data_IF_955091632433
#
_entry.id   IF_955091632433
#
_cell.length_a   1.000
_cell.length_b   1.000
_cell.length_c   1.000
_cell.angle_alpha   90.00
_cell.angle_beta   90.00
_cell.angle_gamma   90.00
#
_symmetry.space_group_name_H-M   'P 1'
#
loop_
_entity.id
_entity.type
_entity.pdbx_description
1 polymer ?
#
# COMPACT_ATOMS: atom_id res chain seq x y z
N UNK A 1 16.57 8.22 43.29
CA UNK A 1 16.10 7.31 42.71
C UNK A 1 15.24 7.80 41.15
N UNK A 2 15.87 7.93 40.56
CA UNK A 2 15.19 8.39 39.14
C UNK A 2 14.21 7.10 38.24
N UNK A 3 13.42 7.22 38.18
CA UNK A 3 12.37 6.58 36.66
C UNK A 3 12.38 6.99 36.26
N UNK A 4 13.29 6.59 35.56
CA UNK A 4 12.81 5.88 34.18
C UNK A 4 11.80 6.08 33.37
N UNK A 5 10.77 7.20 32.73
CA UNK A 5 9.65 6.76 32.79
C UNK A 5 9.77 6.00 31.40
N UNK A 6 9.12 4.77 31.67
CA UNK A 6 9.20 3.71 30.46
C UNK A 6 8.99 4.77 29.04
N UNK A 7 9.66 4.67 28.14
CA UNK A 7 9.58 5.74 26.43
C UNK A 7 7.97 5.40 26.15
N UNK A 8 7.61 4.03 26.47
CA UNK A 8 6.15 3.76 26.33
C UNK A 8 4.88 4.69 26.91
N UNK A 9 5.49 4.23 28.71
CA UNK A 9 5.00 5.09 29.20
C UNK A 9 4.12 6.51 28.66
N UNK A 10 5.33 7.35 28.18
CA UNK A 10 5.24 8.63 27.37
C UNK A 10 4.96 8.76 26.49
N UNK A 11 4.79 7.80 25.60
CA UNK A 11 3.76 7.73 23.87
C UNK A 11 2.49 7.30 24.31
N UNK A 12 1.78 6.50 25.31
CA UNK A 12 1.00 6.44 25.51
C UNK A 12 0.19 7.69 26.45
N UNK A 13 1.17 8.06 27.01
CA UNK A 13 0.41 9.76 27.87
C UNK A 13 0.20 10.36 26.72
N UNK A 14 1.00 10.61 25.29
CA UNK A 14 0.63 11.50 24.77
C UNK A 14 -0.33 11.16 23.50
N UNK A 15 -0.31 10.16 23.52
CA UNK A 15 -1.61 9.43 22.60
C UNK A 15 -2.91 10.17 23.08
N UNK A 16 -3.43 9.69 24.30
CA UNK A 16 -4.20 10.13 25.51
C UNK A 16 -4.63 11.98 25.05
N UNK A 17 -3.46 12.29 25.25
CA UNK A 17 -3.34 13.62 25.22
C UNK A 17 -4.24 13.89 23.64
N UNK A 18 -3.27 13.90 22.94
CA UNK A 18 -3.77 13.92 21.63
C UNK A 18 -5.43 13.57 21.18
N UNK A 19 -5.19 12.43 21.82
CA UNK A 19 -7.56 11.81 21.28
C UNK A 19 -8.30 12.90 21.99
N UNK A 20 -7.81 13.65 23.21
CA UNK A 20 -8.07 14.42 23.90
C UNK A 20 -8.71 16.17 23.25
N UNK A 21 -7.31 16.01 22.63
CA UNK A 21 -7.81 17.33 21.58
C UNK A 21 -7.80 17.09 20.55
N UNK A 22 -8.25 16.14 19.73
CA UNK A 22 -8.91 15.44 18.42
C UNK A 22 -10.70 15.53 18.63
N UNK A 23 -10.80 15.04 20.24
CA UNK A 23 -12.29 14.91 20.84
C UNK A 23 -12.52 16.14 20.57
N UNK A 24 -12.12 17.33 21.47
CA UNK A 24 -12.73 18.18 21.66
C UNK A 24 -13.08 19.30 20.55
N UNK A 25 -11.82 18.98 19.26
CA UNK A 25 -12.18 19.51 18.27
C UNK A 25 -13.67 18.86 17.26
N UNK A 26 -13.74 17.66 17.48
CA UNK A 26 -15.03 17.21 17.06
C UNK A 26 -16.43 17.65 17.82
N UNK A 27 -16.01 17.98 18.94
CA UNK A 27 -17.16 18.46 20.05
C UNK A 27 -17.35 20.06 19.54
N UNK A 28 -16.50 20.70 19.24
CA UNK A 28 -15.99 22.27 18.85
C UNK A 28 -17.30 22.71 17.10
N UNK A 29 -16.35 21.39 16.58
CA UNK A 29 -17.51 21.85 15.47
C UNK A 29 -19.03 21.24 15.12
N UNK A 30 -19.13 20.12 16.33
CA UNK A 30 -20.79 19.65 16.64
C UNK A 30 -21.93 20.55 17.24
N UNK A 31 -21.22 21.68 18.49
CA UNK A 31 -21.29 22.51 19.20
C UNK A 31 -21.70 23.38 17.46
N UNK A 32 -20.77 24.29 17.15
CA UNK A 32 -20.64 25.09 15.70
C UNK A 32 -22.04 25.04 14.77
N UNK A 33 -21.96 23.57 14.37
CA UNK A 33 -23.43 23.20 13.83
C UNK A 33 -24.37 23.19 14.65
N UNK A 34 -24.66 22.66 15.92
CA UNK A 34 -25.85 22.34 16.05
C UNK A 34 -26.27 24.37 16.89
N UNK A 35 -25.56 25.32 17.15
CA UNK A 35 -25.81 26.85 17.35
C UNK A 35 -25.65 27.42 16.11
N UNK A 36 -26.11 27.02 14.62
CA UNK A 36 -26.11 27.53 13.31
C UNK A 36 -25.09 28.90 13.67
N UNK A 37 -23.42 28.27 13.69
CA UNK A 37 -22.84 29.71 13.68
C UNK A 37 -21.60 28.71 12.31
N UNK A 38 -22.20 27.96 11.71
CA UNK A 38 -21.74 27.88 10.25
C UNK A 38 -21.78 27.87 9.26
N UNK A 39 -21.04 29.37 8.70
CA UNK A 39 -21.58 29.84 7.48
C UNK A 39 -22.18 29.20 6.48
N UNK A 40 -23.03 29.72 5.27
CA UNK A 40 -23.55 28.65 4.24
C UNK A 40 -22.35 29.05 3.20
N UNK A 41 -22.45 27.97 2.65
CA UNK A 41 -21.18 27.83 1.17
C UNK A 41 -21.71 29.41 0.30
N UNK A 42 -20.90 29.84 -0.26
CA UNK A 42 -20.92 31.08 -1.40
C UNK A 42 -19.69 30.32 -2.51
N UNK A 43 -20.31 30.57 -3.79
CA UNK A 43 -19.56 30.08 -4.73
C UNK A 43 -18.44 30.82 -5.33
N UNK A 44 -19.16 32.11 -4.84
CA UNK A 44 -18.42 33.52 -5.51
C UNK A 44 -17.17 34.02 -4.38
N UNK A 45 -17.24 33.46 -3.03
CA UNK A 45 -16.25 33.50 -2.37
C UNK A 45 -16.19 32.42 -1.27
N UNK A 46 -15.77 31.28 -1.89
CA UNK A 46 -15.42 30.12 -1.10
C UNK A 46 -14.35 30.62 0.35
N UNK A 47 -15.19 29.51 1.20
CA UNK A 47 -14.31 29.50 2.85
C UNK A 47 -13.51 28.66 2.74
N UNK A 48 -12.78 28.57 3.68
CA UNK A 48 -11.93 27.44 3.83
C UNK A 48 -13.29 26.96 4.56
N UNK A 49 -13.86 27.41 5.74
CA UNK A 49 -14.83 26.99 6.59
C UNK A 49 -16.41 27.33 6.19
N UNK A 50 -16.72 26.25 6.16
CA UNK A 50 -18.50 26.88 5.80
C UNK A 50 -19.25 25.23 5.99
N UNK A 51 -20.51 25.28 5.54
CA UNK A 51 -21.46 23.98 5.55
C UNK A 51 -20.91 23.12 4.56
N UNK A 52 -20.18 23.59 3.45
CA UNK A 52 -19.86 22.26 2.65
C UNK A 52 -18.26 21.54 2.86
N UNK A 53 -17.71 22.11 3.48
CA UNK A 53 -16.00 22.35 4.12
C UNK A 53 -16.26 21.17 5.54
N UNK A 54 -17.40 21.48 6.28
CA UNK A 54 -17.26 20.86 7.78
C UNK A 54 -17.17 19.70 7.50
N UNK A 55 -18.10 18.78 6.81
CA UNK A 55 -18.37 17.45 6.39
C UNK A 55 -16.85 16.76 6.34
N UNK A 56 -16.17 17.24 5.20
CA UNK A 56 -15.05 16.82 5.07
C UNK A 56 -14.13 16.57 6.30
N UNK A 57 -13.94 18.01 6.76
CA UNK A 57 -12.98 18.26 8.11
C UNK A 57 -13.80 17.17 8.93
N UNK A 58 -14.88 16.95 9.56
CA UNK A 58 -15.04 16.16 10.35
C UNK A 58 -14.81 14.69 9.92
N UNK A 59 -15.08 13.90 8.92
CA UNK A 59 -14.43 12.91 8.11
C UNK A 59 -12.54 12.79 8.33
N UNK A 60 -12.00 14.16 8.39
CA UNK A 60 -10.44 13.70 8.76
C UNK A 60 -9.99 13.70 9.94
N UNK A 61 -10.50 14.56 10.84
CA UNK A 61 -10.41 14.73 12.29
C UNK A 61 -11.09 13.02 12.56
N UNK A 62 -12.33 12.03 12.31
CA UNK A 62 -12.40 10.96 12.87
C UNK A 62 -11.43 10.30 12.35
N UNK A 63 -10.78 10.02 11.20
CA UNK A 63 -9.55 9.38 10.28
C UNK A 63 -8.62 9.37 11.47
N UNK A 64 -7.96 11.13 11.57
CA UNK A 64 -6.60 11.07 12.65
C UNK A 64 -6.71 10.04 13.64
N UNK A 65 -8.00 10.59 14.60
CA UNK A 65 -8.81 9.73 15.70
C UNK A 65 -8.73 8.53 15.97
N UNK A 66 -8.76 7.82 14.38
CA UNK A 66 -8.60 6.04 14.31
C UNK A 66 -7.55 5.64 14.17
N UNK A 67 -6.57 6.59 13.30
CA UNK A 67 -5.11 6.28 13.59
C UNK A 67 -4.00 6.49 14.73
N UNK A 68 -4.52 7.55 15.49
CA UNK A 68 -3.95 7.82 16.76
C UNK A 68 -4.49 6.30 17.77
N UNK A 69 -5.85 6.32 17.38
CA UNK A 69 -6.59 4.78 18.40
C UNK A 69 -5.70 3.47 17.84
N UNK A 70 -5.05 3.34 16.68
CA UNK A 70 -5.02 2.05 16.17
C UNK A 70 -2.87 2.44 16.54
N UNK A 71 -2.60 3.43 16.54
CA UNK A 71 -1.16 3.43 16.47
C UNK A 71 -0.40 3.38 15.34
N UNK A 72 -1.40 4.01 13.78
CA UNK A 72 -1.04 3.39 12.73
C UNK A 72 -0.38 4.51 12.47
N UNK A 73 0.73 4.72 11.45
CA UNK A 73 1.55 5.44 11.15
C UNK A 73 1.66 5.01 9.78
N UNK A 74 1.27 5.86 8.61
CA UNK A 74 1.46 5.58 7.22
C UNK A 74 2.53 6.42 6.52
N UNK A 75 3.80 5.30 6.25
CA UNK A 75 4.51 6.23 5.56
C UNK A 75 4.79 6.14 3.74
N UNK A 76 4.83 7.30 3.41
CA UNK A 76 4.89 7.04 1.83
C UNK A 76 6.11 6.99 1.33
N UNK A 77 6.38 6.20 0.41
CA UNK A 77 7.82 7.02 -0.48
C UNK A 77 7.74 6.92 -1.83
N UNK A 78 8.08 8.03 -2.04
CA UNK A 78 8.12 8.79 -3.66
C UNK A 78 9.78 8.79 -3.95
N UNK A 79 9.89 8.37 -5.08
CA UNK A 79 11.09 8.59 -6.06
C UNK A 79 11.05 7.90 -7.03
N UNK A 80 12.37 8.15 -8.10
CA UNK A 80 12.29 8.06 -9.31
C UNK A 80 12.88 6.54 -9.26
N UNK A 81 12.65 5.55 -10.32
CA UNK A 81 13.37 4.10 -10.47
C UNK A 81 14.82 3.78 -9.92
N UNK A 82 15.02 2.99 -9.44
CA UNK A 82 16.35 2.44 -9.29
C UNK A 82 16.89 3.55 -8.00
N UNK A 83 16.00 4.41 -7.25
CA UNK A 83 16.61 5.08 -5.87
C UNK A 83 16.84 4.45 -4.63
N UNK A 84 16.91 3.18 -4.80
CA UNK A 84 16.31 2.48 -3.43
C UNK A 84 15.25 2.23 -2.62
N UNK A 85 14.04 2.86 -3.30
CA UNK A 85 12.75 2.76 -2.76
C UNK A 85 12.31 1.40 -2.14
N UNK A 86 12.25 0.01 -2.75
CA UNK A 86 12.33 -1.10 -1.95
C UNK A 86 12.92 -1.98 -1.21
N UNK A 87 14.57 -1.67 -1.36
CA UNK A 87 15.98 -1.68 -0.62
C UNK A 87 15.43 -0.66 0.88
N UNK A 88 15.08 0.46 0.97
CA UNK A 88 14.58 0.96 2.02
C UNK A 88 13.35 0.27 2.91
N UNK A 89 12.47 0.39 2.09
CA UNK A 89 11.31 -0.37 2.75
C UNK A 89 11.74 -2.00 3.05
N UNK A 90 11.97 -2.79 2.38
CA UNK A 90 12.96 -3.69 2.74
C UNK A 90 13.84 -3.79 4.53
N UNK A 91 14.49 -2.92 4.10
CA UNK A 91 15.18 -2.45 5.45
C UNK A 91 14.61 -2.12 6.33
N UNK A 92 13.22 -1.15 6.30
CA UNK A 92 12.05 -0.98 6.95
C UNK A 92 11.78 -1.99 8.00
N UNK A 93 11.05 -3.52 7.29
CA UNK A 93 10.42 -3.88 7.79
C UNK A 93 11.58 -4.91 8.09
N UNK A 94 12.63 -4.64 7.91
CA UNK A 94 13.83 -6.11 7.88
C UNK A 94 13.60 -7.64 7.51
N UNK A 95 13.04 -8.15 6.29
CA UNK A 95 12.62 -8.72 5.55
C UNK A 95 13.27 -8.52 4.06
N UNK A 96 14.04 -9.32 3.16
CA UNK A 96 13.70 -9.08 1.16
C UNK A 96 12.55 -9.90 0.97
N UNK A 97 11.05 -9.09 1.56
CA UNK A 97 9.96 -8.91 1.41
C UNK A 97 9.56 -8.53 -0.67
N UNK A 98 10.01 -7.06 -0.90
CA UNK A 98 9.54 -6.67 -2.05
C UNK A 98 11.15 -6.88 -3.41
N UNK A 99 10.56 -7.32 -4.56
CA UNK A 99 11.82 -7.78 -5.08
C UNK A 99 12.66 -6.34 -5.56
N UNK A 100 13.66 -6.54 -5.94
CA UNK A 100 14.94 -5.23 -6.10
C UNK A 100 15.64 -5.98 -7.48
N UNK A 101 15.68 -5.35 -8.76
CA UNK A 101 16.02 -5.37 -9.69
C UNK A 101 16.66 -3.95 -10.47
N UNK A 102 17.69 -4.33 -11.40
CA UNK A 102 18.13 -3.16 -12.42
C UNK A 102 16.70 -2.64 -13.19
N UNK A 103 15.44 -2.79 -13.00
CA UNK A 103 14.45 -2.81 -13.69
C UNK A 103 12.97 -2.36 -12.76
N UNK A 104 12.30 -1.11 -13.57
CA UNK A 104 11.05 -1.24 -12.46
C UNK A 104 10.68 -2.21 -11.84
N UNK A 105 10.11 -2.45 -10.63
CA UNK A 105 9.70 -3.43 -9.85
C UNK A 105 8.37 -3.08 -9.38
N UNK A 106 7.56 -1.96 -9.19
CA UNK A 106 6.29 -1.77 -9.10
C UNK A 106 5.20 -1.97 -10.28
N UNK A 107 4.73 -2.72 -10.20
CA UNK A 107 3.57 -2.64 -11.46
C UNK A 107 2.14 -2.34 -10.68
N UNK A 108 1.97 -2.61 -9.39
CA UNK A 108 0.68 -2.46 -8.87
C UNK A 108 1.16 -1.67 -7.37
N UNK A 109 0.24 -0.96 -6.97
CA UNK A 109 0.59 -0.07 -5.61
C UNK A 109 0.25 -1.40 -4.55
N UNK A 110 1.29 -0.99 -3.63
CA UNK A 110 1.65 -2.55 -2.72
C UNK A 110 1.81 -2.12 -1.29
N UNK A 111 0.22 -2.09 -0.62
CA UNK A 111 0.63 -1.74 0.73
C UNK A 111 1.01 -2.89 1.31
N UNK A 112 2.00 -2.53 2.53
CA UNK A 112 2.75 -3.40 3.81
C UNK A 112 2.27 -3.11 5.18
N UNK A 113 1.52 -3.47 5.89
CA UNK A 113 0.82 -3.76 7.09
C UNK A 113 1.32 -4.32 8.33
N UNK A 114 2.21 -4.08 9.16
CA UNK A 114 2.37 -4.34 10.57
C UNK A 114 1.28 -5.12 11.07
N UNK A 115 0.60 -6.49 11.60
CA UNK A 115 -0.10 -7.14 11.98
C UNK A 115 0.60 -7.45 12.75
N UNK A 116 -0.26 -7.36 14.13
CA UNK A 116 -0.16 -7.74 15.40
C UNK A 116 0.00 -9.39 15.78
N UNK A 117 0.80 -9.90 16.09
CA UNK A 117 1.11 -11.41 16.22
C UNK A 117 1.52 -12.08 15.07
N UNK A 118 1.50 -11.77 13.99
CA UNK A 118 2.02 -12.07 12.36
C UNK A 118 3.77 -11.76 12.30
N UNK A 119 3.80 -13.53 12.43
CA UNK A 119 5.50 -13.47 12.36
C UNK A 119 5.98 -14.07 11.59
N UNK A 120 4.73 -14.18 10.33
CA UNK A 120 5.83 -14.21 9.19
C UNK A 120 4.91 -13.35 7.93
N UNK A 121 5.82 -12.57 6.90
CA UNK A 121 4.68 -12.25 6.11
C UNK A 121 3.62 -12.77 5.25
N UNK A 122 2.64 -12.13 4.72
CA UNK A 122 1.84 -13.01 4.22
C UNK A 122 0.75 -11.86 3.50
N UNK A 123 1.07 -12.33 1.87
CA UNK A 123 0.63 -11.30 0.73
C UNK A 123 -1.13 -12.07 -0.03
N UNK A 124 -1.62 -10.53 0.00
CA UNK A 124 -3.03 -11.07 0.08
C UNK A 124 -3.29 -10.47 -1.87
N UNK A 125 -3.62 -11.10 -2.69
CA UNK A 125 -4.27 -10.15 -3.97
C UNK A 125 -5.41 -11.08 -4.74
N UNK A 126 -6.28 -10.17 -5.06
CA UNK A 126 -7.31 -10.56 -6.27
C UNK A 126 -6.91 -10.59 -7.19
N UNK A 127 -6.41 -12.19 -7.47
CA UNK A 127 -6.01 -12.85 -8.98
C UNK A 127 -6.77 -13.10 -9.96
N UNK A 128 -8.08 -12.65 -9.98
CA UNK A 128 -8.88 -13.20 -10.49
C UNK A 128 -8.82 -12.82 -12.47
N UNK A 129 -8.34 -11.36 -12.38
CA UNK A 129 -8.29 -10.82 -13.92
C UNK A 129 -6.78 -11.65 -14.33
N UNK A 130 -6.15 -11.21 -13.39
CA UNK A 130 -4.74 -11.69 -13.79
C UNK A 130 -4.75 -13.16 -14.36
N UNK A 131 -5.64 -14.07 -13.99
CA UNK A 131 -5.68 -15.42 -13.78
C UNK A 131 -6.40 -15.79 -15.46
N UNK A 132 -7.19 -14.94 -15.64
CA UNK A 132 -7.97 -14.84 -16.66
C UNK A 132 -6.87 -14.08 -17.87
N UNK A 133 -6.55 -13.23 -17.62
CA UNK A 133 -5.41 -13.04 -18.58
C UNK A 133 -4.47 -13.73 -18.58
N UNK A 134 -3.87 -14.37 -18.16
CA UNK A 134 -2.90 -15.80 -18.48
C UNK A 134 -3.69 -16.81 -18.88
N UNK A 135 -5.14 -17.34 -18.83
CA UNK A 135 -5.49 -18.17 -19.22
C UNK A 135 -5.65 -17.49 -20.71
N UNK A 136 -6.17 -16.14 -21.32
CA UNK A 136 -5.71 -15.87 -22.87
C UNK A 136 -4.75 -15.93 -23.36
N UNK A 137 -3.63 -15.59 -22.70
CA UNK A 137 -2.39 -15.69 -23.56
C UNK A 137 -1.37 -16.81 -23.74
N UNK A 138 -2.19 -18.27 -22.81
CA UNK A 138 -1.82 -19.51 -23.10
C UNK A 138 -2.24 -19.81 -25.12
N UNK A 139 -3.70 -19.42 -25.39
CA UNK A 139 -4.06 -19.36 -26.65
C UNK A 139 -3.55 -18.96 -27.78
N UNK A 140 -2.69 -17.67 -27.27
CA UNK A 140 -2.62 -16.90 -28.61
C UNK A 140 -1.30 -16.61 -29.19
N UNK A 141 -0.07 -16.92 -27.84
CA UNK A 141 1.13 -16.30 -28.77
C UNK A 141 2.33 -16.66 -27.85
N UNK A 142 2.58 -17.47 -27.16
CA UNK A 142 3.65 -17.82 -26.31
C UNK A 142 5.34 -18.24 -26.89
N UNK A 143 4.53 -18.77 -27.99
CA UNK A 143 5.90 -19.37 -28.87
C UNK A 143 6.44 -18.52 -29.90
N UNK A 144 5.25 -17.01 -30.18
CA UNK A 144 5.61 -15.74 -31.02
C UNK A 144 6.98 -14.98 -30.09
N UNK A 145 6.32 -14.83 -28.41
CA UNK A 145 6.95 -13.86 -27.66
C UNK A 145 8.51 -14.59 -27.40
N UNK A 146 8.54 -15.94 -27.29
CA UNK A 146 10.13 -16.61 -27.02
C UNK A 146 11.43 -15.65 -28.25
N UNK A 147 10.58 -15.36 -29.30
CA UNK A 147 12.18 -15.22 -30.56
C UNK A 147 11.92 -13.73 -30.18
N UNK A 148 11.17 -13.31 -29.34
CA UNK A 148 11.26 -11.41 -29.50
C UNK A 148 12.57 -11.01 -28.65
N UNK A 149 13.48 -10.00 -29.42
CA UNK A 149 14.81 -9.65 -28.22
C UNK A 149 14.57 -8.97 -26.74
N UNK A 150 13.67 -8.33 -27.13
CA UNK A 150 12.90 -7.73 -25.65
C UNK A 150 12.49 -8.70 -24.79
N UNK A 151 12.58 -10.17 -24.90
CA UNK A 151 12.11 -11.08 -23.79
C UNK A 151 13.50 -11.94 -24.05
N UNK A 152 14.03 -12.22 -24.83
CA UNK A 152 15.45 -13.47 -24.68
C UNK A 152 16.36 -12.55 -24.03
N UNK A 153 15.97 -11.44 -23.69
CA UNK A 153 17.19 -10.93 -23.08
C UNK A 153 17.40 -10.90 -21.72
N UNK A 154 16.32 -11.66 -21.23
CA UNK A 154 15.72 -11.61 -19.55
C UNK A 154 15.25 -12.93 -19.38
N UNK A 155 16.46 -13.91 -18.92
CA UNK A 155 16.13 -15.51 -18.97
C UNK A 155 14.65 -15.56 -17.74
N UNK A 156 14.43 -14.64 -16.70
CA UNK A 156 13.37 -14.18 -16.11
C UNK A 156 12.14 -14.34 -16.90
N UNK A 157 11.74 -14.04 -17.62
CA UNK A 157 10.67 -13.45 -18.57
C UNK A 157 10.26 -14.75 -19.22
N UNK A 158 11.35 -15.73 -19.54
CA UNK A 158 11.43 -16.69 -20.54
C UNK A 158 10.81 -17.75 -19.49
N UNK A 159 11.23 -17.89 -18.46
CA UNK A 159 11.17 -18.90 -17.10
C UNK A 159 9.66 -18.82 -17.05
N UNK A 160 9.55 -17.71 -16.87
CA UNK A 160 7.95 -17.05 -16.62
C UNK A 160 6.71 -17.61 -17.67
N UNK A 161 7.03 -17.14 -18.73
CA UNK A 161 6.31 -17.82 -20.25
C UNK A 161 6.23 -19.91 -19.85
N UNK A 162 7.21 -20.72 -19.65
CA UNK A 162 7.18 -21.68 -19.62
C UNK A 162 6.66 -22.12 -18.82
N UNK A 163 6.39 -21.62 -17.32
CA UNK A 163 5.89 -21.92 -15.98
C UNK A 163 4.04 -21.65 -16.59
N UNK A 164 4.28 -20.41 -17.07
CA UNK A 164 2.70 -20.14 -17.93
C UNK A 164 2.17 -21.63 -18.55
N UNK A 165 3.21 -22.10 -19.63
CA UNK A 165 2.76 -23.03 -20.81
C UNK A 165 2.36 -24.16 -19.92
N UNK A 166 3.20 -24.33 -18.74
CA UNK A 166 3.16 -25.99 -17.95
C UNK A 166 1.48 -25.83 -16.96
N UNK A 167 1.07 -24.61 -16.69
CA UNK A 167 -0.39 -24.61 -15.71
C UNK A 167 0.27 -23.32 -14.63
N UNK A 168 0.83 -22.82 -15.17
CA UNK A 168 1.11 -21.62 -13.70
C UNK A 168 -0.10 -20.99 -13.16
N UNK A 169 -0.83 -20.97 -12.14
CA UNK A 169 -1.07 -19.49 -11.92
C UNK A 169 -1.40 -19.12 -10.80
N UNK A 170 -1.62 -17.65 -10.40
CA UNK A 170 -1.35 -16.81 -9.34
C UNK A 170 -2.32 -17.15 -8.23
N UNK A 171 -2.01 -17.80 -6.83
CA UNK A 171 -2.84 -17.90 -6.41
C UNK A 171 -3.04 -16.65 -5.18
N UNK A 172 -4.55 -16.89 -4.89
CA UNK A 172 -5.31 -15.49 -3.65
C UNK A 172 -4.21 -14.84 -2.50
N UNK A 173 -3.29 -15.85 -2.10
CA UNK A 173 -2.76 -15.89 -0.99
C UNK A 173 -0.86 -16.63 -0.89
N UNK A 174 -0.26 -15.51 -0.39
CA UNK A 174 1.26 -16.14 -0.19
C UNK A 174 1.43 -16.20 0.92
N UNK A 175 2.58 -17.04 1.53
CA UNK A 175 3.22 -17.12 3.07
C UNK A 175 4.95 -17.03 2.97
N UNK A 176 5.40 -16.26 3.37
CA UNK A 176 7.03 -15.96 3.92
C UNK A 176 7.33 -15.51 2.26
N UNK A 177 8.87 -14.55 2.90
CA UNK A 177 9.41 -14.06 2.35
C UNK A 177 9.76 -14.46 0.52
N UNK A 178 10.28 -15.93 0.50
CA UNK A 178 10.53 -16.08 -0.97
C UNK A 178 9.07 -16.10 -1.42
N UNK A 179 8.11 -16.58 -1.31
CA UNK A 179 6.82 -16.87 -1.83
C UNK A 179 6.45 -15.73 -2.38
N UNK A 180 6.48 -14.95 -1.60
CA UNK A 180 5.93 -13.25 -1.50
C UNK A 180 6.64 -12.61 -3.11
N UNK A 181 8.56 -12.37 -2.56
CA UNK A 181 9.60 -12.09 -3.30
C UNK A 181 9.03 -12.93 -5.14
N UNK A 182 9.29 -13.85 -5.14
CA UNK A 182 8.40 -14.46 -6.13
C UNK A 182 7.25 -14.01 -7.06
N UNK A 183 6.02 -14.31 -5.91
CA UNK A 183 4.65 -13.61 -6.64
C UNK A 183 4.79 -12.24 -7.10
N UNK A 184 5.61 -11.17 -6.63
CA UNK A 184 5.89 -10.13 -6.84
C UNK A 184 7.09 -9.73 -8.32
N UNK A 185 7.75 -10.13 -8.05
CA UNK A 185 8.58 -10.65 -9.64
C UNK A 185 8.07 -10.95 -10.46
N UNK A 186 7.19 -12.34 -10.45
CA UNK A 186 6.10 -12.85 -11.78
C UNK A 186 5.17 -11.68 -12.01
N UNK A 187 4.66 -11.14 -10.90
CA UNK A 187 3.77 -10.18 -11.70
C UNK A 187 4.29 -9.15 -12.25
N UNK A 188 5.26 -8.53 -12.05
CA UNK A 188 5.85 -7.45 -12.96
C UNK A 188 6.41 -7.88 -14.06
N UNK A 189 6.94 -8.93 -14.33
CA UNK A 189 7.06 -10.04 -15.42
C UNK A 189 5.92 -10.02 -16.25
N UNK A 190 4.79 -10.23 -16.03
CA UNK A 190 3.50 -10.24 -16.81
C UNK A 190 3.43 -8.86 -17.23
N UNK A 191 3.27 -8.01 -16.56
CA UNK A 191 3.16 -6.88 -16.84
C UNK A 191 4.11 -5.72 -17.70
N UNK A 192 5.14 -6.63 -17.95
CA UNK A 192 5.87 -6.67 -19.09
C UNK A 192 5.76 -6.82 -20.41
N UNK A 193 5.12 -8.58 -20.34
CA UNK A 193 5.09 -9.20 -21.33
C UNK A 193 3.53 -8.49 -21.78
N UNK A 194 2.79 -7.87 -21.49
CA UNK A 194 1.34 -7.19 -21.68
C UNK A 194 1.67 -6.00 -22.39
N UNK A 195 3.09 -5.66 -22.60
CA UNK A 195 3.71 -4.15 -23.40
C UNK A 195 3.91 -5.02 -24.78
N UNK A 196 4.69 -6.05 -25.01
CA UNK A 196 5.08 -6.97 -26.21
C UNK A 196 4.05 -6.70 -27.07
#
# INVERSE_FOLDING_TARGET
MNQKISNENLLVGLKKQLQKVLFNQQQLLLNLEQNDLVPQHNAEKPRVFDNKTVPEMKNVLQGEYTKLENFEVVLAVVGTMKAGKSTTINAIVGREVLPNRNRPMTALPTLIAHKKDQKEPILTCDVKDINKYIANLKKITLSEFQTDERVTSYNEIVELIQNIQQGYKFKKQYKGEEAIFSFLANLNDLVRLSRI
#
